data_IF_502152591361
#
_entry.id   IF_502152591361
#
_cell.length_a   1.000
_cell.length_b   1.000
_cell.length_c   1.000
_cell.angle_alpha   90.00
_cell.angle_beta   90.00
_cell.angle_gamma   90.00
#
_symmetry.space_group_name_H-M   'P 1'
#
loop_
_entity.id
_entity.type
_entity.pdbx_description
1 polymer ?
#
# COMPACT_ATOMS: atom_id res chain seq x y z
N UNK A 1 40.60 53.45 -9.83
CA UNK A 1 39.17 52.88 -9.03
C UNK A 1 38.60 51.76 -10.40
N UNK A 2 38.40 50.42 -10.00
CA UNK A 2 38.07 49.44 -10.60
C UNK A 2 36.94 49.53 -11.38
N UNK A 3 36.66 49.25 -12.68
CA UNK A 3 35.21 48.63 -13.34
C UNK A 3 34.21 48.17 -12.34
N UNK A 4 34.79 47.49 -11.39
CA UNK A 4 33.97 46.50 -10.90
C UNK A 4 33.32 47.35 -9.34
N UNK A 5 34.15 48.39 -8.75
CA UNK A 5 33.54 49.49 -7.83
C UNK A 5 32.90 50.26 -8.29
N UNK A 6 32.45 50.57 -9.48
CA UNK A 6 31.42 51.32 -9.64
C UNK A 6 30.02 50.67 -10.07
N UNK A 7 30.53 49.58 -10.91
CA UNK A 7 29.22 48.76 -11.09
C UNK A 7 28.55 48.89 -9.83
N UNK A 8 29.46 47.90 -8.82
CA UNK A 8 29.31 47.88 -7.59
C UNK A 8 27.94 48.97 -6.96
N UNK A 9 28.20 50.19 -6.74
CA UNK A 9 27.87 50.67 -6.36
C UNK A 9 26.35 51.93 -7.19
N UNK A 10 26.59 51.25 -8.57
CA UNK A 10 24.97 52.40 -9.22
C UNK A 10 25.01 51.45 -9.56
N UNK A 11 24.56 49.73 -10.07
CA UNK A 11 23.74 49.09 -10.88
C UNK A 11 22.45 48.22 -10.08
N UNK A 12 22.18 48.30 -9.17
CA UNK A 12 21.19 47.23 -8.38
C UNK A 12 20.76 46.23 -9.02
N UNK A 13 20.89 46.45 -10.75
CA UNK A 13 20.44 45.16 -11.52
C UNK A 13 21.88 43.68 -11.77
N UNK A 14 23.22 44.52 -11.60
CA UNK A 14 24.07 43.54 -11.60
C UNK A 14 24.34 43.33 -10.09
N UNK A 15 23.82 43.70 -8.96
CA UNK A 15 24.05 42.97 -7.78
C UNK A 15 22.70 41.88 -7.97
N UNK A 16 21.34 41.79 -8.02
CA UNK A 16 20.73 40.81 -8.40
C UNK A 16 21.17 39.69 -9.31
N UNK A 17 21.89 40.28 -10.36
CA UNK A 17 21.75 39.19 -11.47
C UNK A 17 23.56 38.53 -11.04
N UNK A 18 24.32 38.89 -10.03
CA UNK A 18 25.18 38.06 -9.59
C UNK A 18 25.13 37.07 -8.55
N UNK A 19 23.99 37.82 -7.69
CA UNK A 19 23.19 36.95 -6.49
C UNK A 19 22.35 35.74 -6.86
N UNK A 20 21.66 35.63 -8.13
CA UNK A 20 20.67 34.94 -8.81
C UNK A 20 21.74 34.09 -9.78
N UNK A 21 22.85 34.73 -9.87
CA UNK A 21 23.79 33.53 -10.89
C UNK A 21 24.50 32.34 -9.65
N UNK A 22 24.80 33.08 -8.51
CA UNK A 22 25.69 32.27 -7.50
C UNK A 22 24.24 31.34 -6.88
N UNK A 23 23.39 32.09 -7.29
CA UNK A 23 22.27 30.71 -6.04
C UNK A 23 21.55 29.66 -6.99
N UNK A 24 21.10 29.77 -8.32
CA UNK A 24 22.01 29.15 -9.76
C UNK A 24 22.75 28.13 -9.53
N UNK A 25 23.73 28.36 -9.75
CA UNK A 25 25.19 27.65 -9.48
C UNK A 25 24.73 26.73 -8.45
N UNK A 26 24.69 27.21 -6.94
CA UNK A 26 24.52 26.16 -6.13
C UNK A 26 23.28 25.27 -6.13
N UNK A 27 22.16 25.59 -6.20
CA UNK A 27 21.10 24.71 -7.07
C UNK A 27 21.50 23.68 -7.93
N UNK A 28 22.34 24.04 -8.68
CA UNK A 28 22.47 23.10 -9.93
C UNK A 28 23.73 21.67 -9.62
N UNK A 29 24.19 22.20 -8.49
CA UNK A 29 25.35 21.37 -8.24
C UNK A 29 24.44 20.60 -6.91
N UNK A 30 23.46 21.20 -6.17
CA UNK A 30 22.35 20.09 -5.50
C UNK A 30 21.50 18.98 -5.97
N UNK A 31 21.12 19.58 -7.28
CA UNK A 31 20.46 19.06 -8.31
C UNK A 31 20.62 19.27 -9.60
N UNK A 32 22.05 17.91 -9.89
CA UNK A 32 22.78 18.29 -11.38
C UNK A 32 21.62 17.36 -12.34
N UNK A 33 21.64 18.09 -13.23
CA UNK A 33 20.75 18.20 -14.46
C UNK A 33 21.51 16.64 -15.35
N UNK A 34 20.98 15.43 -15.66
CA UNK A 34 21.83 14.67 -16.37
C UNK A 34 22.36 14.84 -17.53
N UNK A 35 21.64 15.78 -18.30
CA UNK A 35 22.27 15.83 -19.36
C UNK A 35 23.80 16.62 -19.46
N UNK A 36 24.25 17.61 -18.18
CA UNK A 36 25.10 18.26 -17.97
C UNK A 36 26.27 17.01 -17.69
N UNK A 37 26.27 16.51 -16.23
CA UNK A 37 27.05 15.49 -15.58
C UNK A 37 27.42 14.44 -16.74
N UNK A 38 26.33 14.16 -18.21
CA UNK A 38 27.05 13.85 -19.28
C UNK A 38 28.01 13.94 -20.05
N UNK A 39 28.24 15.47 -20.05
CA UNK A 39 28.98 16.22 -21.13
C UNK A 39 30.87 16.80 -20.65
N UNK A 40 30.61 16.95 -19.36
CA UNK A 40 31.55 17.82 -18.55
C UNK A 40 31.76 16.38 -17.20
N UNK A 41 32.96 15.51 -17.42
CA UNK A 41 33.18 14.88 -16.16
C UNK A 41 34.14 15.23 -15.07
N UNK A 42 34.47 16.35 -15.29
CA UNK A 42 34.81 17.56 -14.08
C UNK A 42 33.58 17.98 -13.06
N UNK A 43 32.15 18.07 -13.51
CA UNK A 43 31.53 18.44 -12.97
C UNK A 43 30.25 17.52 -12.56
N UNK A 44 30.97 16.32 -13.29
CA UNK A 44 30.06 14.79 -12.11
C UNK A 44 31.04 14.29 -10.79
N UNK A 45 32.66 14.73 -10.95
CA UNK A 45 33.40 14.17 -9.99
C UNK A 45 32.72 15.34 -8.67
N UNK A 46 32.51 16.84 -9.36
CA UNK A 46 32.15 17.94 -8.48
C UNK A 46 30.90 17.51 -7.55
N UNK A 47 29.63 17.07 -8.17
CA UNK A 47 28.30 16.90 -7.57
C UNK A 47 28.65 15.51 -6.97
N UNK A 48 29.03 14.31 -7.26
CA UNK A 48 29.04 12.69 -6.84
C UNK A 48 29.63 13.40 -4.99
N UNK A 49 30.98 13.89 -4.77
CA UNK A 49 31.03 14.50 -3.63
C UNK A 49 30.56 15.49 -2.40
N UNK A 50 30.02 16.15 -3.33
CA UNK A 50 29.01 16.70 -2.53
C UNK A 50 27.40 15.84 -2.31
N UNK A 51 27.05 15.41 -3.09
CA UNK A 51 26.07 14.33 -2.74
C UNK A 51 26.38 13.07 -1.71
N UNK A 52 27.49 13.05 -1.15
CA UNK A 52 27.83 12.31 -0.36
C UNK A 52 27.94 12.95 1.08
N UNK A 53 28.04 13.83 0.97
CA UNK A 53 27.75 14.87 2.01
C UNK A 53 26.57 15.30 2.68
N UNK A 54 25.53 15.39 2.09
CA UNK A 54 24.40 15.68 1.80
C UNK A 54 23.68 14.50 2.52
N UNK A 55 22.52 14.14 3.87
CA UNK A 55 21.79 13.37 4.44
C UNK A 55 20.77 12.55 2.87
N UNK A 56 21.30 11.87 2.53
CA UNK A 56 20.27 11.26 1.08
C UNK A 56 19.08 11.13 1.25
N UNK A 57 18.63 12.03 0.46
CA UNK A 57 16.99 12.04 -0.02
C UNK A 57 17.50 11.82 -1.16
N UNK A 58 16.79 10.29 -1.99
CA UNK A 58 16.38 10.11 -2.80
C UNK A 58 17.77 9.39 -4.05
N UNK A 59 17.65 7.78 -4.37
CA UNK A 59 18.61 7.51 -5.07
C UNK A 59 17.76 7.76 -6.36
N UNK A 60 18.47 8.45 -7.75
CA UNK A 60 18.17 7.87 -8.83
C UNK A 60 18.90 6.28 -9.58
N UNK A 61 18.38 6.03 -10.42
CA UNK A 61 18.39 4.62 -10.79
C UNK A 61 19.82 4.24 -11.86
N UNK A 62 19.97 3.18 -11.52
CA UNK A 62 21.39 2.37 -12.55
C UNK A 62 22.63 2.26 -12.31
N UNK A 63 22.92 1.14 -11.28
CA UNK A 63 24.05 0.23 -11.76
C UNK A 63 23.92 -1.09 -11.30
N UNK A 64 23.29 -2.32 -11.74
CA UNK A 64 23.17 -3.53 -11.70
C UNK A 64 24.99 -3.90 -11.06
N UNK A 65 24.83 -4.95 -10.10
CA UNK A 65 26.26 -5.23 -9.08
C UNK A 65 26.08 -4.88 -7.87
N UNK A 66 25.61 -5.70 -6.78
CA UNK A 66 25.43 -5.60 -5.45
C UNK A 66 25.19 -7.15 -5.17
N UNK A 67 25.85 -8.00 -4.97
CA UNK A 67 26.57 -8.87 -4.72
C UNK A 67 26.61 -8.66 -2.88
N UNK A 68 26.61 -9.23 -1.85
CA UNK A 68 27.50 -8.75 -0.24
C UNK A 68 27.59 -7.61 0.30
N UNK A 69 26.60 -6.85 0.78
CA UNK A 69 26.99 -5.62 1.64
C UNK A 69 25.60 -6.31 3.00
N UNK A 70 26.30 -6.46 3.96
CA UNK A 70 25.32 -7.06 4.77
C UNK A 70 24.53 -6.22 6.32
N UNK A 71 24.75 -5.18 5.75
CA UNK A 71 24.47 -4.04 6.62
C UNK A 71 23.23 -2.82 6.55
N UNK A 72 22.68 -2.79 5.54
CA UNK A 72 21.69 -2.26 4.86
C UNK A 72 20.68 -2.30 5.04
N UNK A 73 19.55 -1.96 5.49
CA UNK A 73 18.20 -2.01 5.93
C UNK A 73 17.48 -2.47 4.64
N UNK A 74 17.47 -3.71 3.92
CA UNK A 74 16.88 -3.85 2.19
C UNK A 74 15.31 -3.87 2.44
N UNK A 75 14.87 -2.78 2.62
CA UNK A 75 13.42 -2.10 1.96
C UNK A 75 13.65 -2.70 0.42
N UNK A 76 12.82 -3.45 0.16
CA UNK A 76 12.72 -3.62 -1.86
C UNK A 76 11.11 -2.80 -2.21
N UNK A 77 11.23 -2.59 -3.71
CA UNK A 77 9.97 -2.09 -3.43
C UNK A 77 10.11 -2.76 -5.39
N UNK A 78 9.25 -3.48 -5.22
CA UNK A 78 8.89 -4.32 -6.63
C UNK A 78 7.82 -3.82 -7.70
N UNK A 79 7.81 -3.57 -8.94
CA UNK A 79 6.35 -3.28 -9.65
C UNK A 79 6.16 -4.25 -10.69
N UNK A 80 5.55 -5.64 -10.10
CA UNK A 80 5.56 -6.60 -10.92
C UNK A 80 4.57 -6.17 -12.41
N UNK A 81 4.90 -7.42 -13.48
CA UNK A 81 4.30 -6.87 -14.91
C UNK A 81 2.56 -6.91 -14.51
N UNK A 82 1.99 -5.70 -15.00
CA UNK A 82 0.71 -6.15 -15.06
C UNK A 82 -0.01 -6.55 -15.91
N UNK A 83 0.61 -7.23 -16.67
CA UNK A 83 -0.01 -7.85 -17.90
C UNK A 83 0.05 -10.17 -17.17
N UNK A 84 0.40 -10.08 -15.91
CA UNK A 84 0.25 -11.49 -15.41
C UNK A 84 -1.24 -10.67 -14.47
N UNK A 85 -1.78 -12.34 -14.49
CA UNK A 85 -3.14 -12.35 -14.15
C UNK A 85 -3.11 -13.46 -13.10
N UNK A 86 -3.99 -13.54 -11.67
CA UNK A 86 -4.09 -14.48 -10.91
C UNK A 86 -5.60 -14.46 -10.77
N UNK A 87 -6.00 -15.51 -10.58
CA UNK A 87 -7.12 -16.21 -9.90
C UNK A 87 -7.34 -17.68 -9.22
N UNK A 88 -8.32 -17.41 -8.52
CA UNK A 88 -8.46 -18.41 -7.09
C UNK A 88 -7.55 -18.89 -6.12
N UNK A 89 -5.85 -19.09 -6.19
CA UNK A 89 -4.91 -19.26 -5.24
C UNK A 89 -4.18 -18.71 -5.56
N UNK A 90 -3.12 -18.07 -5.40
CA UNK A 90 -1.91 -17.89 -5.10
C UNK A 90 -0.76 -17.75 -3.64
N UNK A 91 0.20 -18.54 -4.13
CA UNK A 91 1.62 -18.53 -3.23
C UNK A 91 1.57 -17.08 -2.72
N UNK A 92 2.11 -17.30 -1.34
CA UNK A 92 2.36 -15.52 -0.79
C UNK A 92 2.90 -15.46 0.66
N UNK A 93 4.06 -15.51 0.79
CA UNK A 93 4.76 -15.13 2.13
C UNK A 93 4.76 -16.96 2.34
N UNK A 94 5.40 -18.03 1.73
CA UNK A 94 5.20 -19.10 1.92
C UNK A 94 3.93 -19.87 2.53
N UNK A 95 2.82 -19.49 2.37
CA UNK A 95 1.38 -20.22 2.36
C UNK A 95 0.38 -19.40 1.25
N UNK A 96 -0.81 -20.16 1.17
CA UNK A 96 -1.83 -19.77 0.17
C UNK A 96 -2.34 -18.65 0.19
N UNK A 97 -2.68 -17.60 0.08
CA UNK A 97 -3.86 -16.77 -0.19
C UNK A 97 -4.81 -17.37 -1.71
N UNK A 98 -6.38 -17.58 -1.03
CA UNK A 98 -7.19 -17.80 -1.58
C UNK A 98 -7.40 -16.27 -1.99
N UNK A 99 -8.34 -15.82 -3.55
CA UNK A 99 -8.09 -14.44 -4.36
C UNK A 99 -9.84 -15.15 -4.29
N UNK A 100 -10.72 -13.68 -4.18
CA UNK A 100 -12.21 -13.27 -4.46
C UNK A 100 -12.03 -13.64 -6.07
N UNK A 101 -13.12 -13.66 -6.33
CA UNK A 101 -13.57 -14.01 -7.92
C UNK A 101 -13.13 -13.27 -8.83
N UNK A 102 -12.75 -13.01 -9.79
CA UNK A 102 -12.27 -12.32 -11.19
C UNK A 102 -10.73 -12.36 -11.10
N UNK A 103 -10.79 -11.47 -12.06
CA UNK A 103 -8.55 -11.58 -12.67
C UNK A 103 -8.53 -10.34 -11.57
N UNK A 104 -7.10 -11.13 -10.86
CA UNK A 104 -6.10 -9.89 -10.04
C UNK A 104 -4.90 -9.60 -10.55
N UNK A 105 -4.55 -8.36 -10.85
CA UNK A 105 -3.48 -7.83 -11.37
C UNK A 105 -2.54 -7.46 -10.68
N UNK A 106 -1.22 -7.83 -10.54
CA UNK A 106 -0.17 -7.24 -9.29
C UNK A 106 0.61 -5.79 -9.53
N UNK A 107 0.00 -5.15 -8.12
CA UNK A 107 0.25 -3.46 -8.85
C UNK A 107 1.82 -3.22 -7.97
N UNK A 108 1.94 -4.10 -6.78
CA UNK A 108 3.07 -3.62 -5.84
C UNK A 108 3.65 -4.64 -5.24
N UNK A 109 4.86 -4.95 -4.99
CA UNK A 109 5.19 -5.57 -3.51
C UNK A 109 6.50 -4.90 -3.43
N UNK A 110 6.39 -4.44 -1.79
CA UNK A 110 7.18 -4.10 -0.73
C UNK A 110 7.36 -5.14 0.25
N UNK A 111 8.75 -5.18 0.49
CA UNK A 111 9.31 -6.27 1.34
C UNK A 111 10.06 -5.59 2.65
N UNK A 112 10.31 -5.41 3.80
CA UNK A 112 10.78 -4.55 5.21
C UNK A 112 11.75 -5.45 5.42
N UNK A 113 12.85 -5.79 5.38
CA UNK A 113 13.50 -6.12 6.21
C UNK A 113 14.67 -5.66 7.27
N UNK A 114 14.15 -4.51 7.96
CA UNK A 114 15.13 -3.75 8.89
C UNK A 114 14.70 -4.13 10.19
N UNK A 115 14.60 -5.24 10.51
CA UNK A 115 14.52 -5.77 12.01
C UNK A 115 14.60 -7.16 11.88
N UNK A 116 15.32 -7.95 11.29
CA UNK A 116 15.29 -9.75 10.84
C UNK A 116 14.08 -10.08 10.98
N UNK A 117 13.23 -9.52 10.49
CA UNK A 117 11.89 -10.42 10.72
C UNK A 117 11.12 -9.59 9.20
N UNK A 118 10.95 -10.09 8.00
CA UNK A 118 10.88 -9.70 6.57
C UNK A 118 9.24 -9.97 7.15
N UNK A 119 8.59 -9.10 6.88
CA UNK A 119 7.09 -8.44 6.13
C UNK A 119 7.19 -8.18 4.84
N UNK A 120 6.66 -9.51 3.60
CA UNK A 120 5.97 -8.96 2.45
C UNK A 120 4.64 -8.47 2.46
N UNK A 121 4.58 -7.30 1.86
CA UNK A 121 3.65 -7.04 1.53
C UNK A 121 3.27 -6.80 0.02
N UNK A 122 1.78 -7.47 -0.17
CA UNK A 122 1.68 -7.19 -2.10
C UNK A 122 0.12 -6.72 -2.08
N UNK A 123 -0.01 -6.05 -3.45
CA UNK A 123 -1.06 -5.02 -3.59
C UNK A 123 -1.58 -5.82 -5.17
N UNK A 124 -2.74 -5.88 -4.75
CA UNK A 124 -3.12 -6.37 -6.31
C UNK A 124 -5.13 -5.85 -6.81
N UNK A 125 -5.14 -5.29 -8.17
CA UNK A 125 -6.11 -4.87 -8.40
C UNK A 125 -6.96 -5.67 -9.29
N UNK A 126 -8.27 -5.93 -9.05
CA UNK A 126 -9.24 -6.12 -10.21
C UNK A 126 -10.10 -4.81 -10.27
N UNK A 127 -10.58 -4.46 -11.59
CA UNK A 127 -11.38 -4.06 -12.24
C UNK A 127 -11.86 -4.51 -13.53
N UNK A 128 -12.77 -3.23 -13.75
CA UNK A 128 -14.16 -3.48 -15.02
C UNK A 128 -14.45 -2.22 -15.20
N UNK A 129 -13.89 -2.17 -17.22
CA UNK A 129 -14.22 -1.54 -17.82
C UNK A 129 -12.99 0.13 -17.30
N UNK A 130 -11.70 -0.58 -16.82
CA UNK A 130 -11.22 1.09 -16.37
C UNK A 130 -11.69 1.36 -15.08
N UNK A 131 -12.39 0.89 -14.47
CA UNK A 131 -13.14 0.97 -12.94
C UNK A 131 -12.60 0.15 -12.16
N UNK A 132 -11.73 0.58 -10.93
CA UNK A 132 -11.45 -0.29 -9.94
C UNK A 132 -12.83 -1.04 -9.15
N UNK A 133 -13.11 -2.57 -9.23
CA UNK A 133 -14.13 -2.74 -8.04
C UNK A 133 -13.17 -3.65 -6.99
N UNK A 134 -11.93 -3.89 -6.78
CA UNK A 134 -11.31 -3.93 -5.58
C UNK A 134 -10.03 -3.98 -5.65
N UNK A 135 -9.22 -3.55 -4.38
CA UNK A 135 -8.12 -3.87 -4.71
C UNK A 135 -7.76 -4.68 -3.24
N UNK A 136 -7.04 -5.89 -3.02
CA UNK A 136 -6.06 -6.33 -2.32
C UNK A 136 -5.36 -5.90 -1.75
N UNK A 137 -4.84 -5.75 0.09
CA UNK A 137 -3.79 -5.42 -0.05
C UNK A 137 -3.38 -7.06 1.38
N UNK A 138 -2.56 -7.90 0.80
CA UNK A 138 -1.80 -9.14 1.53
C UNK A 138 -0.63 -8.87 2.36
N UNK A 139 -0.37 -8.97 3.93
CA UNK A 139 0.70 -8.62 4.55
C UNK A 139 0.77 -9.99 5.44
N UNK A 140 2.27 -10.18 5.20
CA UNK A 140 2.43 -11.57 5.68
C UNK A 140 3.89 -11.45 6.39
N UNK A 141 4.15 -12.07 7.44
CA UNK A 141 5.56 -12.66 7.98
C UNK A 141 6.02 -13.63 7.22
N UNK A 142 7.25 -13.39 6.23
CA UNK A 142 8.30 -14.40 5.49
C UNK A 142 9.18 -14.96 7.15
N UNK A 143 9.39 -13.89 7.59
CA UNK A 143 10.55 -14.75 8.96
C UNK A 143 9.31 -14.10 10.68
N UNK A 144 9.70 -14.73 11.58
CA UNK A 144 8.85 -14.45 12.79
C UNK A 144 9.19 -12.87 13.49
N UNK A 145 8.39 -12.34 13.85
CA UNK A 145 8.91 -11.14 14.37
C UNK A 145 8.51 -11.26 16.03
N UNK A 146 8.96 -10.05 16.78
CA UNK A 146 8.46 -9.71 18.12
C UNK A 146 7.12 -9.38 18.56
N UNK A 147 6.14 -9.68 19.12
CA UNK A 147 4.98 -9.69 19.36
C UNK A 147 4.35 -8.23 19.29
N UNK A 148 5.45 -7.62 19.69
CA UNK A 148 5.20 -5.82 20.09
C UNK A 148 5.36 -5.55 18.70
N UNK A 149 5.16 -5.95 17.66
CA UNK A 149 5.64 -5.39 16.02
C UNK A 149 3.82 -5.58 15.30
N UNK A 150 3.01 -6.46 15.55
CA UNK A 150 2.14 -7.30 15.50
C UNK A 150 0.78 -6.19 16.23
N UNK A 151 1.12 -5.09 16.91
CA UNK A 151 -0.08 -4.75 17.74
C UNK A 151 -0.76 -3.72 16.87
N UNK A 152 -0.44 -2.65 16.24
CA UNK A 152 -1.20 -2.50 14.82
C UNK A 152 -2.40 -2.96 14.01
N UNK A 153 -1.79 -4.63 13.85
CA UNK A 153 -2.81 -5.54 13.29
C UNK A 153 -3.97 -5.92 14.31
N UNK A 154 -3.75 -6.03 15.53
CA UNK A 154 -4.82 -6.44 16.41
C UNK A 154 -5.39 -5.05 16.77
N UNK A 155 -5.06 -3.72 16.84
CA UNK A 155 -5.83 -3.15 16.92
C UNK A 155 -6.98 -2.47 15.52
N UNK A 156 -6.83 -2.72 14.79
CA UNK A 156 -7.52 -2.62 13.61
C UNK A 156 -9.11 -3.57 14.21
N UNK A 157 -8.77 -4.38 14.43
CA UNK A 157 -10.78 -5.40 14.73
C UNK A 157 -11.44 -4.71 16.30
N UNK A 158 -10.13 -3.37 16.99
CA UNK A 158 -10.80 -2.80 17.76
C UNK A 158 -11.51 -1.62 17.85
N UNK A 159 -11.60 -1.09 16.47
CA UNK A 159 -12.01 0.10 16.71
C UNK A 159 -13.25 0.07 16.25
N UNK A 160 -14.41 1.07 16.91
CA UNK A 160 -15.44 1.50 17.42
C UNK A 160 -15.76 2.35 15.48
N UNK A 161 -15.42 2.24 14.99
CA UNK A 161 -15.93 2.99 13.51
C UNK A 161 -16.12 1.55 12.38
N UNK A 162 -15.88 0.74 12.61
CA UNK A 162 -15.91 -0.19 12.02
C UNK A 162 -17.29 -0.98 12.12
N UNK A 163 -17.85 -1.02 10.86
CA UNK A 163 -18.97 -1.38 10.37
C UNK A 163 -19.63 -2.90 11.24
N UNK A 164 -18.22 -3.92 11.33
CA UNK A 164 -18.62 -5.09 11.95
C UNK A 164 -17.12 -5.61 12.63
N UNK A 165 -16.85 -5.63 13.91
CA UNK A 165 -15.47 -6.42 14.66
C UNK A 165 -16.02 -8.00 14.96
N UNK A 166 -15.22 -8.98 14.56
CA UNK A 166 -15.33 -10.63 15.07
C UNK A 166 -14.36 -11.24 15.27
N UNK A 167 -14.06 -12.05 16.45
CA UNK A 167 -12.75 -12.66 16.37
C UNK A 167 -13.06 -13.75 16.84
N UNK A 168 -12.55 -14.81 17.06
CA UNK A 168 -12.25 -16.35 17.51
C UNK A 168 -11.75 -15.93 18.73
N UNK A 169 -12.24 -17.17 20.16
CA UNK A 169 -11.73 -17.16 20.98
C UNK A 169 -10.34 -17.57 21.29
N UNK A 170 -9.63 -16.13 22.02
CA UNK A 170 -8.16 -16.11 22.30
C UNK A 170 -7.78 -17.62 22.99
N UNK A 171 -6.88 -18.51 22.48
CA UNK A 171 -6.23 -19.60 23.56
C UNK A 171 -4.94 -19.04 24.10
N UNK A 172 -4.45 -18.31 23.68
CA UNK A 172 -3.21 -17.80 24.20
C UNK A 172 -1.90 -18.75 23.25
N UNK A 173 -2.04 -18.84 22.24
CA UNK A 173 -1.10 -19.33 21.26
C UNK A 173 -1.92 -18.69 19.54
N UNK A 174 -2.95 -18.49 19.35
CA UNK A 174 -3.57 -17.45 18.02
C UNK A 174 -4.07 -16.84 18.72
N UNK A 175 -4.42 -15.62 17.70
CA UNK A 175 -5.05 -14.57 17.93
C UNK A 175 -5.55 -14.43 16.14
N UNK A 176 -7.16 -14.43 16.11
CA UNK A 176 -7.80 -14.19 14.94
C UNK A 176 -9.09 -13.42 14.86
N UNK A 177 -8.80 -12.45 13.69
CA UNK A 177 -9.92 -11.26 14.01
C UNK A 177 -10.38 -11.14 12.31
N UNK A 178 -11.45 -10.34 11.92
CA UNK A 178 -12.41 -9.65 10.94
C UNK A 178 -13.02 -9.10 11.22
N UNK A 179 -13.00 -7.83 10.29
CA UNK A 179 -13.70 -6.16 10.36
C UNK A 179 -13.71 -5.97 8.98
N UNK A 180 -14.93 -4.86 8.95
CA UNK A 180 -15.47 -4.07 8.01
C UNK A 180 -15.43 -2.51 8.33
N UNK A 181 -14.76 -1.84 7.14
CA UNK A 181 -14.72 -0.15 7.73
C UNK A 181 -14.78 0.41 6.37
N UNK A 182 -15.34 1.89 6.25
CA UNK A 182 -15.33 2.11 5.65
C UNK A 182 -14.11 3.20 5.38
N UNK A 183 -14.18 3.19 3.89
CA UNK A 183 -12.83 3.65 3.24
C UNK A 183 -13.41 4.94 2.61
N UNK A 184 -12.90 6.21 2.56
CA UNK A 184 -13.19 7.55 1.85
C UNK A 184 -12.07 7.12 1.05
N UNK A 185 -12.13 7.75 -0.31
CA UNK A 185 -11.16 8.23 -1.52
C UNK A 185 -11.50 9.53 -1.87
N UNK A 186 -10.33 10.29 -1.57
CA UNK A 186 -10.23 11.59 -1.80
C UNK A 186 -9.03 12.18 -1.72
N UNK A 187 -9.03 13.00 -3.20
CA UNK A 187 -7.75 12.98 -4.20
C UNK A 187 -6.75 12.00 -4.13
N UNK A 188 -7.21 11.01 -4.58
CA UNK A 188 -6.50 9.47 -4.61
C UNK A 188 -5.87 8.96 -3.02
N UNK A 189 -6.33 9.44 -1.75
CA UNK A 189 -5.22 9.43 -0.62
C UNK A 189 -7.09 8.19 -0.32
N UNK A 190 -6.87 7.42 0.56
CA UNK A 190 -7.53 6.58 1.59
C UNK A 190 -7.71 7.41 2.76
N UNK A 191 -9.01 7.15 3.25
CA UNK A 191 -9.41 8.12 4.47
C UNK A 191 -10.06 7.11 5.03
N UNK A 192 -9.98 6.55 6.75
CA UNK A 192 -10.93 6.15 7.30
C UNK A 192 -10.87 6.64 8.70
N UNK A 193 -11.70 6.43 9.56
CA UNK A 193 -11.55 6.58 10.87
C UNK A 193 -10.83 5.96 11.90
N UNK A 194 -10.77 4.86 11.64
CA UNK A 194 -9.98 3.58 12.48
C UNK A 194 -8.31 3.71 12.36
N UNK A 195 -7.68 4.46 13.27
CA UNK A 195 -6.63 4.76 13.32
C UNK A 195 -5.52 4.00 13.06
N UNK A 196 -5.57 2.04 12.81
CA UNK A 196 -4.71 1.27 13.05
C UNK A 196 -4.81 1.24 11.26
N UNK A 197 -6.11 1.29 10.86
CA UNK A 197 -6.19 0.83 9.62
C UNK A 197 -5.60 1.95 8.76
N UNK A 198 -5.55 3.18 9.68
CA UNK A 198 -5.27 4.32 8.61
C UNK A 198 -3.64 4.39 8.25
N UNK A 199 -2.74 4.08 9.43
CA UNK A 199 -1.70 3.41 9.44
C UNK A 199 -1.57 2.72 8.60
N UNK A 200 -1.60 1.73 8.07
CA UNK A 200 -2.07 0.86 6.71
C UNK A 200 -2.13 1.06 5.96
N UNK A 201 -3.04 1.98 5.56
CA UNK A 201 -3.52 2.24 4.49
C UNK A 201 -2.99 3.77 3.72
N UNK A 202 -2.35 4.70 4.56
CA UNK A 202 -1.95 5.98 4.81
C UNK A 202 0.21 5.57 4.57
N UNK A 203 0.41 4.16 4.71
CA UNK A 203 1.84 4.02 4.54
C UNK A 203 2.33 4.89 3.74
N UNK A 204 3.22 5.41 3.80
CA UNK A 204 4.43 6.00 2.52
C UNK A 204 5.18 4.98 1.50
N UNK A 205 4.96 3.78 1.81
CA UNK A 205 5.81 2.64 1.25
C UNK A 205 5.48 1.93 0.35
N UNK A 206 4.25 1.65 0.36
CA UNK A 206 3.45 1.05 -0.81
C UNK A 206 2.08 1.35 -1.40
N UNK A 207 1.16 1.63 -0.16
CA UNK A 207 -0.05 2.43 -0.86
C UNK A 207 -0.27 3.85 -1.65
N UNK A 208 0.59 5.09 -1.62
CA UNK A 208 0.88 6.17 -2.28
C UNK A 208 1.26 5.35 -4.16
N UNK A 209 2.26 4.58 -3.81
CA UNK A 209 3.16 4.30 -5.20
C UNK A 209 2.02 3.46 -5.89
N UNK A 210 1.30 2.68 -5.47
CA UNK A 210 0.41 1.95 -5.81
C UNK A 210 -0.54 2.37 -6.28
N UNK A 211 -1.54 3.56 -5.46
CA UNK A 211 -2.27 4.35 -6.35
C UNK A 211 -2.18 5.55 -7.12
N UNK A 212 -0.66 6.20 -7.51
CA UNK A 212 -0.27 6.91 -8.49
C UNK A 212 0.04 5.76 -9.67
N UNK A 213 0.56 4.61 -9.47
CA UNK A 213 0.35 3.64 -10.28
C UNK A 213 -0.89 3.32 -11.21
N UNK A 214 -2.11 2.64 -10.91
CA UNK A 214 -3.19 2.70 -10.98
C UNK A 214 -3.63 3.95 -11.35
N UNK A 215 -3.82 5.34 -11.48
CA UNK A 215 -4.26 6.92 -11.73
C UNK A 215 -3.19 7.03 -12.89
N UNK A 216 -1.93 7.03 -12.95
CA UNK A 216 -0.80 6.98 -14.45
C UNK A 216 -1.45 5.83 -15.53
N UNK A 217 -2.13 4.93 -14.91
CA UNK A 217 -2.51 4.27 -16.23
C UNK A 217 -3.60 3.94 -16.68
N UNK A 218 -4.28 5.02 -15.88
CA UNK A 218 -5.97 5.25 -16.00
C UNK A 218 -6.93 5.20 -15.66
N UNK A 219 -6.46 4.32 -14.66
CA UNK A 219 -8.05 3.44 -14.17
C UNK A 219 -8.45 4.27 -12.88
N UNK A 220 -9.84 4.27 -12.42
CA UNK A 220 -10.38 5.10 -12.06
C UNK A 220 -10.78 4.66 -10.44
N UNK A 221 -10.41 5.36 -9.65
CA UNK A 221 -10.91 5.02 -8.38
C UNK A 221 -12.14 5.40 -7.81
N UNK A 222 -13.08 4.27 -6.86
CA UNK A 222 -14.14 5.20 -6.40
C UNK A 222 -14.32 6.02 -5.43
N UNK A 223 -15.22 6.72 -4.96
CA UNK A 223 -14.94 7.97 -4.17
C UNK A 223 -15.27 7.01 -2.46
N UNK A 224 -15.86 5.83 -2.85
CA UNK A 224 -15.84 4.97 -1.37
C UNK A 224 -15.84 3.56 -1.43
N UNK A 225 -14.86 3.15 -0.63
CA UNK A 225 -14.64 1.51 -0.45
C UNK A 225 -15.05 1.08 0.96
N UNK A 226 -14.96 -0.22 0.59
CA UNK A 226 -15.64 -0.58 1.90
C UNK A 226 -14.50 -2.12 1.97
N UNK A 227 -13.29 -1.78 3.09
CA UNK A 227 -12.40 -2.86 3.74
C UNK A 227 -13.36 -4.03 4.01
N UNK A 228 -12.96 -5.01 3.70
CA UNK A 228 -12.66 -6.09 4.59
C UNK A 228 -11.92 -6.93 4.72
N UNK A 229 -10.96 -6.85 6.14
CA UNK A 229 -9.88 -7.21 6.52
C UNK A 229 -9.65 -8.31 7.60
N UNK A 230 -9.23 -9.08 7.53
CA UNK A 230 -8.80 -10.35 7.84
C UNK A 230 -7.19 -10.41 8.09
N UNK A 231 -7.40 -10.58 9.94
CA UNK A 231 -6.20 -11.00 11.08
C UNK A 231 -6.07 -11.97 11.44
N UNK A 232 -4.78 -12.43 11.21
CA UNK A 232 -4.12 -13.72 12.05
C UNK A 232 -2.92 -13.50 12.17
N UNK A 233 -2.98 -14.02 13.94
CA UNK A 233 -1.31 -14.05 14.43
C UNK A 233 -1.39 -15.01 15.15
N UNK A 234 -0.23 -16.07 15.01
CA UNK A 234 0.05 -17.04 15.87
C UNK A 234 1.40 -16.98 16.45
N UNK A 235 1.52 -17.77 17.48
CA UNK A 235 3.02 -18.21 17.49
C UNK A 235 3.84 -19.17 16.73
N UNK A 236 5.10 -18.20 16.81
CA UNK A 236 6.11 -18.86 15.42
C UNK A 236 6.00 -19.80 16.45
N UNK A 237 6.05 -21.23 15.32
CA UNK A 237 6.87 -22.96 15.67
C UNK A 237 8.45 -22.91 15.74
N UNK A 238 8.87 -21.79 15.01
CA UNK A 238 10.52 -21.99 14.77
C UNK A 238 11.20 -20.62 15.71
N UNK A 239 11.05 -20.09 16.94
CA UNK A 239 11.23 -19.29 17.86
C UNK A 239 10.10 -18.64 18.44
N UNK A 240 10.92 -17.89 19.39
CA UNK A 240 9.89 -16.85 20.43
C UNK A 240 8.88 -16.09 19.89
N UNK A 241 9.71 -15.95 18.43
CA UNK A 241 8.24 -14.65 17.77
C UNK A 241 6.81 -15.39 17.39
N UNK A 242 6.28 -14.32 16.70
CA UNK A 242 5.00 -14.59 15.64
C UNK A 242 5.09 -14.47 14.28
N UNK A 243 4.27 -15.37 13.96
CA UNK A 243 4.09 -15.04 12.88
C UNK A 243 2.40 -14.28 12.11
N UNK A 244 2.36 -13.70 11.37
CA UNK A 244 1.02 -13.15 10.83
C UNK A 244 0.84 -13.14 9.52
N UNK A 245 -0.28 -12.87 9.22
CA UNK A 245 -1.12 -12.58 8.15
C UNK A 245 -2.20 -11.74 8.11
N UNK A 246 -2.31 -10.74 7.41
CA UNK A 246 -3.22 -9.60 7.71
C UNK A 246 -3.62 -9.80 6.36
N UNK A 247 -5.11 -9.56 5.68
CA UNK A 247 -5.58 -9.49 4.44
C UNK A 247 -6.88 -8.19 4.43
N UNK A 248 -6.46 -7.59 3.38
CA UNK A 248 -7.51 -6.36 3.01
C UNK A 248 -8.04 -6.30 1.91
N UNK A 249 -9.43 -6.98 1.52
CA UNK A 249 -10.08 -6.97 0.41
C UNK A 249 -10.74 -5.19 0.30
N UNK A 250 -10.19 -4.21 -0.33
CA UNK A 250 -11.00 -2.96 -0.18
C UNK A 250 -12.58 -2.84 -1.45
N UNK A 251 -13.44 -3.39 -1.06
CA UNK A 251 -14.53 -3.46 -2.44
C UNK A 251 -15.50 -2.19 -2.82
N UNK A 252 -15.41 -2.45 -4.00
CA UNK A 252 -15.88 -1.37 -4.42
C UNK A 252 -17.85 -1.18 -4.68
N UNK A 253 -18.62 -0.29 -4.12
CA UNK A 253 -20.21 -0.21 -3.75
C UNK A 253 -20.57 0.53 -4.97
N UNK A 254 -19.87 0.56 -6.32
CA UNK A 254 -19.99 1.36 -7.53
C UNK A 254 -21.18 0.29 -8.44
N UNK A 255 -21.82 0.51 -9.08
CA UNK A 255 -22.87 -0.17 -9.83
C UNK A 255 -21.84 -0.54 -10.71
N UNK A 256 -22.14 -2.15 -11.56
CA UNK A 256 -21.15 -2.59 -12.81
C UNK A 256 -21.14 -1.64 -13.90
N UNK A 257 -19.67 -1.31 -14.10
CA UNK A 257 -19.33 -0.30 -15.24
C UNK A 257 -19.37 1.13 -14.96
N UNK A 258 -19.71 1.30 -13.46
CA UNK A 258 -20.42 3.14 -13.04
C UNK A 258 -19.30 3.09 -11.95
N UNK A 259 -19.07 4.69 -11.73
CA UNK A 259 -18.11 5.00 -10.61
C UNK A 259 -19.07 5.74 -9.93
N UNK A 260 -20.67 5.77 -10.01
CA UNK A 260 -21.67 6.13 -9.00
C UNK A 260 -21.76 5.07 -7.73
N UNK A 261 -21.78 5.61 -6.64
CA UNK A 261 -21.66 5.00 -4.96
C UNK A 261 -23.28 5.67 -4.89
N UNK A 262 -23.75 4.34 -3.99
CA UNK A 262 -25.13 4.77 -3.62
C UNK A 262 -25.16 5.09 -2.16
N UNK A 263 -25.94 5.95 -1.77
CA UNK A 263 -25.86 6.89 -0.55
C UNK A 263 -25.46 8.31 -0.82
N UNK A 264 -25.81 8.87 0.26
CA UNK A 264 -24.81 10.15 0.48
C UNK A 264 -23.39 9.74 1.07
N UNK A 265 -22.48 10.64 1.09
CA UNK A 265 -21.10 10.07 1.77
C UNK A 265 -21.24 9.72 3.48
N UNK A 266 -21.95 10.98 3.95
CA UNK A 266 -22.07 10.73 5.51
C UNK A 266 -23.00 9.40 5.75
N UNK A 267 -23.59 8.44 4.51
CA UNK A 267 -24.06 7.25 4.85
C UNK A 267 -23.11 6.19 5.28
N UNK A 268 -22.05 6.41 4.62
CA UNK A 268 -20.99 5.39 4.38
C UNK A 268 -19.84 5.85 6.06
N UNK A 269 -20.86 5.13 6.84
CA UNK A 269 -20.04 5.08 8.71
C UNK A 269 -20.83 4.41 9.61
N UNK A 270 -20.31 3.59 10.19
CA UNK A 270 -21.45 2.79 11.30
C UNK A 270 -22.45 3.48 11.78
N UNK A 271 -22.34 4.93 11.94
CA UNK A 271 -23.86 5.61 12.79
C UNK A 271 -24.41 6.04 11.15
N UNK A 272 -24.52 6.06 10.14
CA UNK A 272 -25.34 6.94 9.25
C UNK A 272 -25.68 6.27 8.17
N UNK A 273 -24.85 4.74 8.22
CA UNK A 273 -25.20 3.33 7.40
C UNK A 273 -26.42 3.21 7.65
N UNK A 274 -27.81 3.31 8.21
CA UNK A 274 -29.15 2.84 8.84
C UNK A 274 -29.81 3.69 7.81
N UNK A 275 -29.42 5.48 7.07
CA UNK A 275 -30.26 6.12 6.59
C UNK A 275 -30.47 5.68 5.02
N UNK A 276 -29.43 5.23 4.58
CA UNK A 276 -29.57 4.42 3.75
C UNK A 276 -29.77 2.79 3.31
N UNK A 277 -30.66 2.18 2.73
CA UNK A 277 -31.18 0.71 2.79
C UNK A 277 -30.37 0.56 1.83
N UNK A 278 -29.57 0.92 0.92
CA UNK A 278 -28.60 0.42 -0.55
C UNK A 278 -26.99 0.42 0.62
N UNK A 279 -26.56 1.02 1.34
CA UNK A 279 -25.66 1.10 1.99
C UNK A 279 -25.57 0.45 3.20
N UNK A 280 -26.52 0.20 3.70
CA UNK A 280 -26.96 -1.05 4.85
C UNK A 280 -26.90 -2.19 4.13
N UNK A 281 -27.75 -2.71 2.58
CA UNK A 281 -27.14 -3.96 1.86
C UNK A 281 -26.10 -4.03 1.78
N UNK A 282 -25.28 -3.29 1.02
CA UNK A 282 -24.16 -3.66 0.64
C UNK A 282 -23.05 -3.58 1.92
N UNK A 283 -23.05 -2.89 3.21
CA UNK A 283 -22.23 -3.77 4.31
C UNK A 283 -22.86 -4.76 4.68
N UNK A 284 -23.61 -4.92 4.50
CA UNK A 284 -24.48 -6.67 5.31
C UNK A 284 -24.25 -7.53 4.45
N UNK A 285 -23.80 -7.52 2.73
CA UNK A 285 -23.16 -8.49 2.34
C UNK A 285 -21.78 -8.79 2.57
N UNK A 286 -21.18 -7.28 2.61
CA UNK A 286 -20.16 -7.70 2.43
C UNK A 286 -19.53 -8.12 4.12
N UNK A 287 -19.86 -7.99 4.92
CA UNK A 287 -20.05 -8.71 6.20
C UNK A 287 -20.54 -10.25 5.73
N UNK A 288 -21.32 -10.65 5.65
CA UNK A 288 -21.85 -12.13 5.50
C UNK A 288 -20.72 -12.57 4.22
N UNK A 289 -20.20 -11.99 3.21
CA UNK A 289 -19.13 -12.70 2.62
C UNK A 289 -17.93 -12.80 3.26
N UNK A 290 -17.26 -12.09 4.02
CA UNK A 290 -16.36 -11.75 4.98
C UNK A 290 -16.26 -12.99 5.83
N UNK A 291 -17.15 -13.19 6.52
CA UNK A 291 -17.35 -14.59 7.38
C UNK A 291 -17.33 -15.82 6.56
N UNK A 292 -18.12 -16.06 5.30
CA UNK A 292 -17.84 -17.04 4.54
C UNK A 292 -16.18 -17.15 4.22
N UNK A 293 -15.88 -15.87 3.79
CA UNK A 293 -14.00 -16.30 3.28
C UNK A 293 -13.06 -16.76 4.35
N UNK A 294 -13.57 -16.01 6.02
CA UNK A 294 -11.91 -16.22 6.49
C UNK A 294 -11.37 -17.16 7.20
N UNK A 295 -12.89 -19.12 6.78
CA UNK A 295 -11.85 -19.86 6.78
C UNK A 295 -11.01 -20.36 5.94
N UNK A 296 -11.54 -19.73 4.84
CA UNK A 296 -10.79 -20.49 3.66
C UNK A 296 -9.50 -19.45 3.98
N UNK A 297 -9.16 -18.39 4.25
CA UNK A 297 -8.21 -17.26 4.99
C UNK A 297 -7.04 -18.06 5.75
N UNK A 298 -8.30 -18.95 6.41
CA UNK A 298 -7.02 -19.82 7.89
C UNK A 298 -6.99 -21.05 7.74
N UNK A 299 -7.70 -21.30 6.02
CA UNK A 299 -6.91 -22.54 5.69
C UNK A 299 -5.23 -22.56 4.72
N UNK A 300 -6.03 -21.08 4.44
CA UNK A 300 -4.42 -20.88 3.23
C UNK A 300 -3.15 -20.45 4.35
N UNK A 301 -3.26 -19.49 5.18
CA UNK A 301 -2.50 -19.18 6.10
C UNK A 301 -1.87 -20.88 6.76
N UNK A 302 -2.52 -21.78 7.26
CA UNK A 302 -2.30 -23.15 7.80
C UNK A 302 -1.56 -23.82 6.01
N UNK A 303 -2.24 -23.83 4.73
CA UNK A 303 -1.47 -24.30 3.41
C UNK A 303 -2.32 -25.58 3.51
N UNK A 304 -3.40 -25.43 4.39
CA UNK A 304 -4.85 -26.70 3.98
C UNK A 304 -5.91 -26.32 3.02
N UNK A 305 -5.58 -24.99 2.35
CA UNK A 305 -6.65 -24.81 1.09
C UNK A 305 -6.68 -26.14 0.13
N UNK A 306 -8.12 -26.60 -0.27
CA UNK A 306 -8.42 -27.42 -1.11
C UNK A 306 -7.96 -27.16 -2.81
N UNK A 307 -6.97 -27.96 -3.72
CA UNK A 307 -6.90 -27.87 -4.92
C UNK A 307 -8.10 -27.31 -5.91
N UNK A 308 -9.22 -27.30 -5.33
CA UNK A 308 -10.12 -27.15 -5.52
C UNK A 308 -10.50 -25.82 -5.81
N UNK A 309 -11.54 -25.20 -6.98
CA UNK A 309 -12.12 -23.94 -6.66
C UNK A 309 -12.83 -23.90 -5.84
N UNK A 310 -13.13 -22.59 -5.21
CA UNK A 310 -13.54 -22.02 -3.72
C UNK A 310 -14.80 -21.83 -4.41
N UNK A 311 -16.12 -22.14 -3.42
CA UNK A 311 -17.21 -22.06 -3.79
C UNK A 311 -17.95 -21.07 -4.52
N UNK A 312 -18.35 -20.54 -5.45
CA UNK A 312 -18.87 -19.19 -6.00
C UNK A 312 -19.42 -18.32 -5.16
N UNK A 313 -20.21 -18.97 -4.35
CA UNK A 313 -20.69 -18.15 -2.79
C UNK A 313 -20.03 -17.43 -1.52
N UNK A 314 -18.49 -18.16 -1.99
CA UNK A 314 -17.71 -17.90 -0.75
C UNK A 314 -16.41 -16.99 -1.72
N UNK A 315 -16.11 -16.94 -2.74
CA UNK A 315 -15.31 -16.60 -3.66
C UNK A 315 -15.41 -14.78 -4.13
N UNK A 316 -17.06 -14.84 -4.47
CA UNK A 316 -17.73 -13.63 -4.85
C UNK A 316 -18.36 -12.94 -4.14
N UNK A 317 -17.14 -11.45 -4.10
CA UNK A 317 -17.30 -10.41 -2.57
C UNK A 317 -18.51 -9.68 -3.67
N UNK A 318 -19.27 -9.09 -2.87
CA UNK A 318 -20.17 -7.89 -3.46
C UNK A 318 -19.86 -7.28 -4.16
N UNK A 319 -18.66 -6.88 -4.63
CA UNK A 319 -18.40 -5.89 -5.80
C UNK A 319 -17.48 -6.67 -6.98
N UNK A 320 -18.70 -8.32 -7.18
CA UNK A 320 -17.77 -8.66 -8.10
C UNK A 320 -19.47 -9.01 -9.25
N UNK A 321 -19.41 -8.30 -10.14
CA UNK A 321 -20.59 -8.48 -11.40
C UNK A 321 -20.61 -9.43 -12.25
N UNK A 322 -19.26 -10.58 -12.28
CA UNK A 322 -19.56 -11.78 -13.45
C UNK A 322 -18.12 -12.40 -14.05
#
# INVERSE_FOLDING_TARGET
MSAFTRLWQRAPVWRVALFTAGACSVFSVIFPAPWLTSRLPAYAKLTSQISHMLPAGAPSADSSEDALRPDEDRRTVSAPPMDAQFEGTLSFAGRQLPLPAGKWHPLLNYQDDVAHGEILTSLYVRSEQGIVTGLLVAQATTQSLPITDTQLVQDECHSNFNFMSEALPQDGTHTECWMTSPIRVVNNVFLTSNPALQALLGSPMFIPPAVQRLTGMGFDLPPVLVDAGWNRIEKSKSGPGVDFMSVHMLTSPAEAGSKIVPGAPENWSRAGMSDSSAVSDFVRRTNAWLRGWSPYLRQGFDSKLPDTALPATVSADPAFHG
#
